data_IF_654026921623
#
_entry.id   IF_654026921623
#
_cell.length_a   1.000
_cell.length_b   1.000
_cell.length_c   1.000
_cell.angle_alpha   90.00
_cell.angle_beta   90.00
_cell.angle_gamma   90.00
#
_symmetry.space_group_name_H-M   'P 1'
#
loop_
_entity.id
_entity.type
_entity.pdbx_description
1 polymer ?
#
# COMPACT_ATOMS: atom_id res chain seq x y z
N UNK A 1 31.60 -31.26 -36.08
CA UNK A 1 32.10 -31.58 -34.44
C UNK A 1 31.05 -31.29 -34.02
N UNK A 2 30.16 -32.22 -33.01
CA UNK A 2 29.00 -31.10 -32.48
C UNK A 2 29.47 -30.59 -30.96
N UNK A 3 29.13 -29.99 -30.31
CA UNK A 3 29.60 -29.20 -29.57
C UNK A 3 28.66 -29.91 -27.72
N UNK A 4 29.03 -30.05 -27.08
CA UNK A 4 28.05 -30.68 -26.08
C UNK A 4 28.25 -29.22 -25.10
N UNK A 5 26.12 -29.20 -24.87
CA UNK A 5 26.60 -28.66 -23.58
C UNK A 5 26.46 -29.06 -22.88
N UNK A 6 26.95 -28.29 -21.76
CA UNK A 6 27.39 -28.57 -20.55
C UNK A 6 26.32 -28.19 -19.56
N UNK A 7 25.37 -29.52 -19.35
CA UNK A 7 24.34 -29.44 -18.18
C UNK A 7 24.81 -28.68 -16.70
N UNK A 8 23.95 -27.21 -17.14
CA UNK A 8 24.54 -26.26 -15.52
C UNK A 8 23.29 -27.49 -14.86
N UNK A 9 23.42 -28.34 -14.08
CA UNK A 9 23.23 -29.20 -12.62
C UNK A 9 23.40 -28.43 -11.48
N UNK A 10 22.11 -27.10 -11.27
CA UNK A 10 21.65 -26.24 -10.20
C UNK A 10 20.40 -26.38 -9.90
N UNK A 11 19.69 -27.36 -10.21
CA UNK A 11 18.71 -27.38 -10.11
C UNK A 11 18.09 -27.48 -8.55
N UNK A 12 18.10 -26.30 -8.00
CA UNK A 12 17.87 -26.13 -6.60
C UNK A 12 16.71 -25.77 -6.80
N UNK A 13 15.40 -25.95 -7.71
CA UNK A 13 14.15 -26.31 -7.77
C UNK A 13 14.02 -27.95 -7.32
N UNK A 14 12.66 -27.89 -6.32
CA UNK A 14 12.40 -29.33 -6.84
C UNK A 14 11.63 -30.07 -7.84
N UNK A 15 11.24 -31.26 -7.89
CA UNK A 15 10.99 -31.83 -9.30
C UNK A 15 9.43 -31.33 -9.51
N UNK A 16 8.80 -31.51 -8.65
CA UNK A 16 7.25 -30.46 -9.13
C UNK A 16 7.14 -29.44 -9.74
N UNK A 17 8.28 -28.75 -9.39
CA UNK A 17 8.50 -27.10 -10.51
C UNK A 17 8.55 -28.07 -11.55
N UNK A 18 7.65 -27.50 -12.85
CA UNK A 18 7.88 -27.52 -14.17
C UNK A 18 7.69 -26.10 -14.75
N UNK A 19 8.35 -25.09 -14.99
CA UNK A 19 7.44 -23.41 -15.15
C UNK A 19 7.79 -23.76 -16.93
N UNK A 20 6.54 -23.92 -17.72
CA UNK A 20 6.58 -23.37 -19.20
C UNK A 20 6.14 -22.03 -19.38
N UNK A 21 7.57 -21.53 -19.70
CA UNK A 21 7.29 -19.78 -19.57
C UNK A 21 6.78 -19.46 -21.20
N UNK A 22 6.11 -20.31 -22.00
CA UNK A 22 6.24 -20.05 -23.30
C UNK A 22 4.63 -19.02 -23.23
N UNK A 23 4.10 -19.18 -22.67
CA UNK A 23 2.40 -19.35 -22.17
C UNK A 23 2.90 -17.77 -20.68
N UNK A 24 3.72 -16.84 -20.60
CA UNK A 24 4.79 -16.02 -19.78
C UNK A 24 3.85 -14.65 -20.04
N UNK A 25 3.00 -13.99 -19.81
CA UNK A 25 2.65 -12.59 -20.27
C UNK A 25 3.21 -11.45 -19.44
N UNK A 26 4.16 -10.48 -19.53
CA UNK A 26 4.76 -9.46 -18.81
C UNK A 26 3.19 -8.41 -18.26
N UNK A 27 3.49 -8.33 -16.94
CA UNK A 27 2.62 -7.59 -16.49
C UNK A 27 1.41 -8.10 -16.64
N UNK A 28 0.86 -9.50 -16.85
CA UNK A 28 -0.63 -10.45 -16.55
C UNK A 28 -1.41 -9.79 -15.67
N UNK A 29 -1.41 -9.06 -14.28
CA UNK A 29 -1.91 -8.38 -13.56
C UNK A 29 -2.22 -7.48 -12.68
N UNK A 30 -0.60 -6.46 -13.79
CA UNK A 30 -0.44 -5.15 -13.64
C UNK A 30 -1.44 -4.20 -13.42
N UNK A 31 -2.09 -4.58 -14.96
CA UNK A 31 -3.77 -3.18 -14.93
C UNK A 31 -4.21 -3.70 -13.57
N UNK A 32 -4.55 -5.26 -13.26
CA UNK A 32 -5.37 -5.26 -11.66
C UNK A 32 -5.25 -4.75 -10.41
N UNK A 33 -4.02 -4.85 -10.20
CA UNK A 33 -2.96 -4.21 -8.62
C UNK A 33 -3.36 -2.92 -9.06
N UNK A 34 -3.08 -2.75 -10.07
CA UNK A 34 -3.14 -0.59 -10.41
C UNK A 34 -4.73 0.01 -9.98
N UNK A 35 -5.53 -0.74 -10.03
CA UNK A 35 -6.78 -0.61 -10.44
C UNK A 35 -7.46 -0.91 -8.75
N UNK A 36 -7.23 -2.05 -8.19
CA UNK A 36 -7.40 -2.51 -7.01
C UNK A 36 -6.79 -1.69 -5.67
N UNK A 37 -5.63 -1.16 -5.86
CA UNK A 37 -4.86 -0.59 -5.21
C UNK A 37 -3.90 -1.03 -4.23
N UNK A 38 -3.43 -2.18 -4.51
CA UNK A 38 -2.78 -2.83 -3.54
C UNK A 38 -1.31 -2.46 -3.25
N UNK A 39 -1.77 -1.47 -2.30
CA UNK A 39 -0.21 -1.36 -2.28
C UNK A 39 0.31 -2.02 -0.78
N UNK A 40 0.88 -2.32 -0.46
CA UNK A 40 1.53 -2.98 0.95
C UNK A 40 2.01 -2.28 1.36
N UNK A 41 1.85 -2.23 2.57
CA UNK A 41 2.56 -0.87 3.89
C UNK A 41 2.98 -2.29 5.23
N UNK A 42 3.80 -2.45 5.33
CA UNK A 42 4.35 -3.07 6.96
C UNK A 42 3.92 -1.79 7.82
N UNK A 43 3.08 -2.44 8.94
CA UNK A 43 3.54 -1.38 10.09
C UNK A 43 4.20 -2.08 11.22
N UNK A 44 4.43 -1.16 12.29
CA UNK A 44 5.44 -1.31 13.55
C UNK A 44 5.00 -2.26 13.99
N UNK A 45 5.67 -3.23 14.40
CA UNK A 45 4.68 -5.04 15.55
C UNK A 45 4.40 -4.21 16.52
N UNK A 46 4.10 -3.24 17.39
CA UNK A 46 3.84 -2.37 18.23
C UNK A 46 2.73 -1.91 17.62
N UNK A 47 2.26 -1.40 16.62
CA UNK A 47 1.04 -1.11 15.94
C UNK A 47 0.27 -2.21 15.38
N UNK A 48 1.07 -3.12 14.57
CA UNK A 48 0.52 -4.38 14.42
C UNK A 48 -0.51 -5.14 15.85
N UNK A 49 -0.16 -5.42 16.56
CA UNK A 49 -0.27 -6.19 17.88
C UNK A 49 -1.71 -5.08 17.89
N UNK A 50 -1.73 -3.95 18.63
CA UNK A 50 -3.07 -3.09 18.67
C UNK A 50 -4.17 -3.36 17.67
N UNK A 51 -4.51 -3.63 16.66
CA UNK A 51 -4.96 -3.32 15.32
C UNK A 51 -5.02 -4.98 14.88
N UNK A 52 -6.20 -6.01 14.39
CA UNK A 52 -6.21 -7.07 13.84
C UNK A 52 -6.51 -7.25 12.45
N UNK A 53 -6.87 -5.91 11.95
CA UNK A 53 -7.10 -5.83 10.72
C UNK A 53 -6.93 -4.52 9.80
N UNK A 54 -6.52 -4.60 9.04
CA UNK A 54 -6.15 -3.39 7.69
C UNK A 54 -8.13 -2.78 7.74
N UNK A 55 -9.02 -3.05 7.71
CA UNK A 55 -10.05 -2.16 7.90
C UNK A 55 -9.85 -1.06 9.25
N UNK A 56 -9.33 -1.93 10.75
CA UNK A 56 -9.40 -1.57 11.43
C UNK A 56 -8.69 -0.33 11.49
N UNK A 57 -7.30 -0.52 11.12
CA UNK A 57 -6.17 0.80 10.79
C UNK A 57 -6.79 1.76 10.11
N UNK A 58 -7.68 1.75 9.13
CA UNK A 58 -8.15 3.11 7.82
C UNK A 58 -9.40 3.65 8.43
N UNK A 59 -9.78 3.18 9.65
CA UNK A 59 -11.26 3.30 10.42
C UNK A 59 -10.52 4.59 11.56
N UNK A 60 -9.43 3.74 12.20
CA UNK A 60 -8.54 4.76 12.99
C UNK A 60 -8.38 6.06 12.67
N UNK A 61 -7.45 5.63 11.16
CA UNK A 61 -6.76 6.43 10.43
C UNK A 61 -7.75 7.89 10.00
N UNK A 62 -9.06 7.42 9.38
CA UNK A 62 -9.94 8.44 9.14
C UNK A 62 -10.73 9.01 9.93
N UNK A 63 -10.47 8.25 11.33
CA UNK A 63 -11.20 8.95 12.62
C UNK A 63 -10.79 10.51 12.64
N UNK A 64 -9.17 9.94 13.03
CA UNK A 64 -8.24 11.14 13.31
C UNK A 64 -8.27 12.27 12.08
N UNK A 65 -8.00 11.88 10.89
CA UNK A 65 -8.73 12.92 9.78
C UNK A 65 -9.48 13.88 9.86
N UNK A 66 -11.16 13.38 10.47
CA UNK A 66 -11.72 14.30 10.66
C UNK A 66 -12.12 14.92 11.40
N UNK A 67 -11.11 14.67 13.23
CA UNK A 67 -10.81 15.33 14.41
C UNK A 67 -9.99 16.64 13.93
N UNK A 68 -9.12 15.87 13.15
CA UNK A 68 -7.99 17.19 12.56
C UNK A 68 -9.04 18.38 11.84
N UNK A 69 -9.70 18.16 11.05
CA UNK A 69 -10.36 18.94 10.15
C UNK A 69 -11.26 19.72 11.31
N UNK A 70 -11.96 19.45 11.73
CA UNK A 70 -13.09 19.71 13.00
C UNK A 70 -12.05 20.71 13.52
N UNK A 71 -10.81 20.50 14.27
CA UNK A 71 -10.08 21.44 15.07
C UNK A 71 -9.68 22.44 14.14
N UNK A 72 -9.41 22.31 12.67
CA UNK A 72 -8.75 23.27 12.06
C UNK A 72 -9.99 24.41 11.32
N UNK A 73 -11.07 24.16 11.52
CA UNK A 73 -12.52 25.01 11.49
C UNK A 73 -12.40 25.72 12.67
N UNK A 74 -12.35 25.20 13.96
CA UNK A 74 -12.26 25.97 14.74
C UNK A 74 -11.63 27.06 15.41
N UNK A 75 -10.63 26.94 15.19
CA UNK A 75 -9.24 27.78 15.00
C UNK A 75 -9.49 28.61 14.34
N UNK A 76 -9.78 28.38 12.44
CA UNK A 76 -9.76 29.51 11.51
C UNK A 76 -11.11 30.62 11.70
N UNK A 77 -12.14 30.28 12.79
CA UNK A 77 -12.99 31.20 12.87
C UNK A 77 -13.02 32.68 13.96
N UNK A 78 -12.08 32.29 14.79
CA UNK A 78 -11.76 33.46 15.18
C UNK A 78 -11.06 34.37 15.29
N UNK A 79 -10.74 34.19 13.73
CA UNK A 79 -9.96 35.57 13.02
C UNK A 79 -10.71 36.41 12.98
N UNK A 80 -12.11 36.56 12.45
CA UNK A 80 -12.73 37.18 11.34
C UNK A 80 -13.43 38.38 11.77
N UNK A 81 -13.76 39.08 13.27
CA UNK A 81 -14.68 39.59 14.21
C UNK A 81 -13.92 40.89 14.77
N UNK A 82 -12.72 41.01 13.96
CA UNK A 82 -12.04 42.67 14.61
C UNK A 82 -11.93 43.66 13.71
N UNK A 83 -12.86 44.14 12.83
CA UNK A 83 -12.63 45.00 11.99
C UNK A 83 -14.16 45.11 11.63
N UNK A 84 -15.40 45.85 12.22
CA UNK A 84 -16.05 46.90 11.82
C UNK A 84 -16.70 47.77 13.15
N UNK A 85 -15.58 48.62 13.79
CA UNK A 85 -16.10 49.70 14.58
C UNK A 85 -14.96 50.84 14.33
N UNK A 86 -15.33 51.79 13.05
CA UNK A 86 -14.65 52.83 13.14
C UNK A 86 -16.01 53.76 12.90
N UNK A 87 -16.24 54.63 13.66
CA UNK A 87 -17.13 56.22 13.25
C UNK A 87 -17.65 56.24 12.20
#
# INVERSE_FOLDING_TARGET
MKAKRKSASNNDMRAEYDFDYSKAVRGKYYRRLLKEGTNVVVLEPDVAKAFRSSAAVNEALRSLLRLSEATRRLTSRSGGRAATVRR
#
